data_IF_697842185341
#
_entry.id   IF_697842185341
#
_cell.length_a   1.000
_cell.length_b   1.000
_cell.length_c   1.000
_cell.angle_alpha   90.00
_cell.angle_beta   90.00
_cell.angle_gamma   90.00
#
_symmetry.space_group_name_H-M   'P 1'
#
loop_
_entity.id
_entity.type
_entity.pdbx_description
1 polymer ?
#
# COMPACT_ATOMS: atom_id res chain seq x y z
N UNK A 1 -1.59 10.37 5.71
CA UNK A 1 -1.33 9.39 6.95
C UNK A 1 -0.43 8.11 6.66
N UNK A 2 -0.43 7.63 5.33
CA UNK A 2 0.40 6.25 5.07
C UNK A 2 1.57 6.12 5.34
N UNK A 3 2.42 7.75 5.37
CA UNK A 3 3.89 7.23 5.36
C UNK A 3 4.58 7.31 6.94
N UNK A 4 4.02 8.10 7.87
CA UNK A 4 3.86 7.20 9.30
C UNK A 4 3.70 6.26 9.51
N UNK A 5 2.52 5.75 8.97
CA UNK A 5 2.04 4.41 9.21
C UNK A 5 3.13 3.10 8.70
N UNK A 6 3.50 3.36 7.08
CA UNK A 6 4.53 2.40 7.06
C UNK A 6 5.90 2.28 8.02
N UNK A 7 6.07 3.72 8.50
CA UNK A 7 7.64 3.95 9.13
C UNK A 7 7.91 2.98 10.53
N UNK A 8 6.28 3.02 11.34
CA UNK A 8 6.00 2.51 12.48
C UNK A 8 6.16 1.33 12.32
N UNK A 9 5.65 0.22 11.54
CA UNK A 9 5.64 -0.94 10.79
C UNK A 9 7.43 -1.44 11.26
N UNK A 10 7.88 -0.59 10.22
CA UNK A 10 9.94 -1.33 9.84
C UNK A 10 10.70 -0.57 11.09
N UNK A 11 9.87 0.00 12.09
CA UNK A 11 10.51 -0.17 13.67
C UNK A 11 9.95 -1.75 14.50
N UNK A 12 9.43 -2.46 14.12
CA UNK A 12 9.33 -3.81 14.70
C UNK A 12 10.14 -4.81 14.38
N UNK A 13 10.94 -4.75 13.32
CA UNK A 13 12.13 -5.52 12.63
C UNK A 13 11.40 -6.92 12.38
N UNK A 14 10.06 -7.61 12.58
CA UNK A 14 9.44 -8.46 12.54
C UNK A 14 8.47 -8.58 11.30
N UNK A 15 8.35 -8.03 10.28
CA UNK A 15 7.72 -7.63 9.70
C UNK A 15 8.54 -7.08 8.13
N UNK A 16 8.50 -7.31 7.33
CA UNK A 16 9.07 -7.02 5.71
C UNK A 16 8.55 -5.89 4.90
N UNK A 17 8.25 -4.89 5.28
CA UNK A 17 8.25 -3.53 4.54
C UNK A 17 8.46 -2.98 3.84
N UNK A 18 7.40 -3.28 2.48
CA UNK A 18 7.27 -2.48 1.46
C UNK A 18 6.43 -1.09 1.08
N UNK A 19 6.93 -0.33 0.55
CA UNK A 19 5.77 0.93 0.05
C UNK A 19 6.01 0.84 -1.59
N UNK A 20 4.36 1.36 -1.61
CA UNK A 20 4.22 2.18 -3.06
C UNK A 20 3.73 3.41 -2.64
N UNK A 21 3.82 4.28 -3.38
CA UNK A 21 2.86 5.82 -3.43
C UNK A 21 3.10 6.08 -4.82
N UNK A 22 2.36 6.78 -5.43
CA UNK A 22 2.24 7.33 -7.14
C UNK A 22 3.33 8.79 -7.17
N UNK A 23 3.13 9.51 -5.91
CA UNK A 23 4.10 10.27 -5.72
C UNK A 23 5.48 10.11 -5.10
N UNK A 24 6.20 10.21 -6.00
CA UNK A 24 8.19 9.99 -6.48
C UNK A 24 8.24 10.49 -4.64
N UNK A 25 7.98 11.44 -4.58
CA UNK A 25 8.55 12.27 -3.47
C UNK A 25 8.25 12.18 -2.26
N UNK A 26 6.75 10.80 -2.05
CA UNK A 26 6.74 10.05 -0.59
C UNK A 26 7.24 9.21 -0.77
N UNK A 27 7.57 8.39 -1.90
CA UNK A 27 8.42 7.23 -1.92
C UNK A 27 10.41 7.40 -1.19
N UNK A 28 10.53 8.53 -1.85
CA UNK A 28 12.02 9.09 -1.64
C UNK A 28 11.96 9.12 -0.01
N UNK A 29 11.15 9.91 0.70
CA UNK A 29 11.02 10.21 1.98
C UNK A 29 10.72 8.57 2.71
N UNK A 30 9.76 8.10 2.45
CA UNK A 30 10.00 6.60 2.84
C UNK A 30 11.64 5.93 2.70
N UNK A 31 12.09 5.57 1.88
CA UNK A 31 13.35 5.15 1.33
C UNK A 31 14.50 5.66 2.20
N UNK A 32 14.70 7.16 2.39
CA UNK A 32 15.55 7.47 3.29
C UNK A 32 15.66 7.03 4.28
N UNK A 33 14.23 6.77 4.97
CA UNK A 33 13.89 6.57 6.52
C UNK A 33 14.50 5.19 6.63
N UNK A 34 14.98 4.35 5.64
CA UNK A 34 15.16 2.88 5.69
C UNK A 34 14.30 1.82 4.57
N UNK A 35 12.85 2.51 4.38
CA UNK A 35 11.71 1.68 4.17
C UNK A 35 12.49 1.32 2.52
N UNK A 36 11.58 0.12 2.30
CA UNK A 36 11.87 -0.68 0.67
C UNK A 36 11.00 -0.32 0.26
N UNK A 37 10.80 0.23 -1.42
CA UNK A 37 9.90 0.66 -2.09
C UNK A 37 9.78 -0.20 -3.51
N UNK A 38 8.72 -0.42 -3.45
CA UNK A 38 8.83 -1.16 -4.76
C UNK A 38 8.38 -0.49 -6.27
N UNK A 39 8.91 -1.13 -7.25
CA UNK A 39 8.78 -0.26 -8.84
C UNK A 39 7.55 0.18 -8.90
N UNK A 40 6.09 -0.99 -9.03
CA UNK A 40 4.80 -0.45 -9.28
C UNK A 40 4.05 -0.97 -8.62
N UNK A 41 2.58 -0.82 -7.98
CA UNK A 41 1.42 -1.07 -7.68
C UNK A 41 1.35 -2.67 -7.73
N UNK A 42 1.67 -3.42 -9.26
CA UNK A 42 2.13 -4.61 -9.54
C UNK A 42 2.87 -5.41 -8.74
N UNK A 43 4.00 -4.87 -8.98
CA UNK A 43 5.36 -5.35 -8.41
C UNK A 43 4.91 -5.26 -6.40
N UNK A 44 4.29 -4.08 -5.90
CA UNK A 44 3.98 -4.24 -4.65
C UNK A 44 3.07 -5.67 -4.28
N UNK A 45 1.95 -5.49 -5.48
CA UNK A 45 1.09 -6.48 -4.75
C UNK A 45 1.69 -7.80 -4.81
N UNK A 46 2.26 -8.00 -6.19
CA UNK A 46 3.01 -9.38 -6.23
C UNK A 46 4.28 -9.78 -5.27
N UNK A 47 4.70 -9.27 -4.46
CA UNK A 47 6.11 -9.38 -3.65
C UNK A 47 5.51 -9.30 -2.30
N UNK A 48 3.73 -9.13 -1.67
CA UNK A 48 3.71 -8.97 -0.13
C UNK A 48 2.25 -9.93 0.15
N UNK A 49 2.68 -10.19 1.50
CA UNK A 49 1.30 -11.53 1.46
C UNK A 49 0.17 -10.44 2.24
N UNK A 50 0.50 -9.34 2.83
CA UNK A 50 -0.46 -8.44 3.06
C UNK A 50 -0.69 -6.70 2.56
N UNK A 51 -1.41 -6.27 2.29
CA UNK A 51 -1.76 -5.17 1.35
C UNK A 51 -2.28 -3.91 2.71
N UNK A 52 -1.65 -2.75 2.73
CA UNK A 52 -2.38 -1.87 3.74
C UNK A 52 -2.39 -0.73 3.27
N UNK A 53 -3.65 0.02 2.32
CA UNK A 53 -3.88 1.31 1.81
C UNK A 53 -4.49 2.25 2.66
N UNK A 54 -4.13 3.38 2.21
CA UNK A 54 -4.28 4.64 2.82
C UNK A 54 -4.49 5.54 2.11
N UNK A 55 -5.52 5.61 1.29
CA UNK A 55 -5.45 6.44 0.44
C UNK A 55 -6.43 7.93 0.33
N UNK A 56 -6.42 9.00 -0.32
CA UNK A 56 -7.32 10.32 0.05
C UNK A 56 -8.80 10.28 -0.16
N UNK A 57 -9.37 9.45 -0.51
CA UNK A 57 -10.72 9.08 -0.42
C UNK A 57 -11.75 8.04 -1.49
N UNK A 58 -12.65 7.88 -1.55
CA UNK A 58 -13.60 6.97 -2.27
C UNK A 58 -12.93 6.77 -3.70
N UNK A 59 -13.07 7.86 -4.26
CA UNK A 59 -12.44 7.40 -6.11
C UNK A 59 -11.14 6.92 -6.19
N UNK A 60 -9.96 6.87 -5.47
CA UNK A 60 -8.78 6.33 -5.33
C UNK A 60 -8.87 5.03 -4.84
N UNK A 61 -9.52 4.49 -3.82
CA UNK A 61 -10.01 3.47 -3.19
C UNK A 61 -10.89 2.32 -4.52
N UNK A 62 -11.61 3.15 -5.46
CA UNK A 62 -12.21 2.44 -6.20
C UNK A 62 -11.23 2.14 -7.19
N UNK A 63 -10.58 3.25 -7.77
CA UNK A 63 -9.60 2.76 -8.75
C UNK A 63 -8.75 1.72 -8.63
N UNK A 64 -8.50 1.83 -7.30
CA UNK A 64 -7.03 1.05 -6.64
C UNK A 64 -7.85 -0.43 -6.59
N UNK A 65 -8.62 -0.66 -6.26
CA UNK A 65 -9.94 -1.36 -6.05
C UNK A 65 -10.22 -2.43 -7.20
N UNK A 66 -10.86 -1.65 -8.22
CA UNK A 66 -11.68 -2.22 -9.62
C UNK A 66 -11.06 -1.32 -10.71
N UNK A 67 -10.18 -0.93 -10.91
CA UNK A 67 -9.47 0.08 -11.61
C UNK A 67 -8.62 -1.06 -12.76
N UNK A 68 -7.74 -0.41 -13.37
CA UNK A 68 -6.63 -1.42 -14.08
C UNK A 68 -5.53 -1.76 -13.07
N UNK A 69 -5.68 -1.27 -12.07
CA UNK A 69 -4.23 -2.05 -11.44
C UNK A 69 -4.98 -2.32 -9.83
N UNK A 70 -5.74 -3.82 -10.37
CA UNK A 70 -7.01 -3.61 -9.01
C UNK A 70 -6.07 -4.51 -8.31
N UNK A 71 -5.93 -4.05 -7.24
CA UNK A 71 -5.77 -5.81 -6.02
C UNK A 71 -7.09 -6.48 -6.07
N UNK A 72 -7.89 -6.45 -6.04
CA UNK A 72 -9.30 -7.71 -5.86
C UNK A 72 -8.57 -8.76 -6.47
N UNK A 73 -8.11 -8.71 -7.79
CA UNK A 73 -7.77 -9.74 -8.61
C UNK A 73 -6.43 -10.64 -8.65
N UNK A 74 -5.85 -10.03 -7.01
CA UNK A 74 -4.85 -10.63 -6.21
C UNK A 74 -5.38 -11.08 -5.40
N UNK A 75 -6.15 -11.33 -4.45
CA UNK A 75 -6.64 -11.62 -3.63
C UNK A 75 -6.78 -13.35 -3.44
N UNK A 76 -6.06 -13.55 -3.07
CA UNK A 76 -6.51 -15.16 -2.70
C UNK A 76 -6.67 -15.97 -1.24
N UNK A 77 -6.52 -16.98 -1.11
CA UNK A 77 -6.24 -17.41 0.28
C UNK A 77 -5.33 -17.23 1.07
N UNK A 78 -4.49 -16.66 0.72
CA UNK A 78 -2.75 -15.89 1.12
C UNK A 78 -3.00 -14.63 1.54
N UNK A 79 -3.47 -13.89 0.38
CA UNK A 79 -3.65 -12.67 0.71
C UNK A 79 -4.52 -11.94 1.13
N UNK A 80 -4.15 -10.68 2.39
CA UNK A 80 -5.44 -9.67 2.66
C UNK A 80 -4.94 -8.64 2.57
N UNK A 81 -6.11 -7.32 2.40
CA UNK A 81 -6.02 -6.66 1.88
C UNK A 81 -6.85 -5.67 3.27
N UNK A 82 -6.14 -4.73 3.91
CA UNK A 82 -6.85 -3.93 5.40
C UNK A 82 -6.63 -2.25 4.29
N UNK A 83 -7.78 -1.94 3.69
CA UNK A 83 -7.99 -0.36 3.59
C UNK A 83 -8.24 0.49 4.96
N UNK A 84 -7.42 1.19 5.03
CA UNK A 84 -7.20 2.09 6.35
C UNK A 84 -7.65 3.87 6.40
N UNK A 85 -8.41 3.79 4.60
CA UNK A 85 -8.68 4.93 4.04
C UNK A 85 -9.97 5.75 4.76
N UNK A 86 -10.45 6.80 4.84
CA UNK A 86 -11.31 7.60 5.04
C UNK A 86 -12.63 7.44 3.90
N UNK A 87 -13.67 6.13 3.78
CA UNK A 87 -14.08 5.69 2.60
C UNK A 87 -15.47 6.40 2.80
N UNK A 88 -17.12 6.55 1.77
CA UNK A 88 -17.86 6.46 2.31
C UNK A 88 -19.06 5.13 1.25
N UNK A 89 -19.84 4.69 2.01
CA UNK A 89 -20.58 3.77 1.55
C UNK A 89 -21.57 4.20 -0.35
N UNK A 90 -21.21 5.13 -0.16
CA UNK A 90 -21.82 5.98 -1.17
C UNK A 90 -21.11 6.58 -2.45
#
# INVERSE_FOLDING_TARGET
MGLPMALNLTKSKKFKVVGYDIKICSQKKFKSKGGKIADSLEDLINSVDIIITCLPGPKQITDVAFGKKRIINSLDKKKIWIDCSTNSIN
#
